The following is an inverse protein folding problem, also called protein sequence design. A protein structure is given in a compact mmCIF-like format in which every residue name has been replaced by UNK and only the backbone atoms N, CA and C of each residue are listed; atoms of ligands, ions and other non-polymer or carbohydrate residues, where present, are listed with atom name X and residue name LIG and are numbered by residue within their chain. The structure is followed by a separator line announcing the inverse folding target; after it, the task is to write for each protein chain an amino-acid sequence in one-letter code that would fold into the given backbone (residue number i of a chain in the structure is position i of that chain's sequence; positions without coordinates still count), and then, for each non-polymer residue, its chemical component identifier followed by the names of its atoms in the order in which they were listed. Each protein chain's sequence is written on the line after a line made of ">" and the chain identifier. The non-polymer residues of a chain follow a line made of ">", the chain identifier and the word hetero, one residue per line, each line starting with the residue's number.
data_IF_898199820429
#
_entry.id   IF_898199820429
#
_cell.length_a   1.000
_cell.length_b   1.000
_cell.length_c   1.000
_cell.angle_alpha   90.00
_cell.angle_beta   90.00
_cell.angle_gamma   90.00
#
_symmetry.space_group_name_H-M   'P 1'
#
loop_
_entity.id
_entity.type
_entity.pdbx_description
1 polymer ?
#
# COMPACT_ATOMS: atom_id res chain seq x y z
N UNK A 1 13.57 -31.32 47.10
CA UNK A 1 12.44 -31.78 45.60
C UNK A 1 12.85 -29.96 45.04
N UNK A 2 13.62 -29.83 44.36
CA UNK A 2 13.82 -28.46 43.95
C UNK A 2 13.58 -28.53 42.54
N UNK A 3 12.53 -27.65 42.22
CA UNK A 3 11.50 -27.24 41.20
C UNK A 3 12.33 -25.75 40.41
N UNK A 4 13.26 -26.74 39.29
CA UNK A 4 13.92 -25.89 38.34
C UNK A 4 13.02 -24.75 37.59
N UNK A 5 13.19 -23.70 37.80
CA UNK A 5 12.48 -22.78 37.56
C UNK A 5 13.07 -22.33 35.66
N UNK A 6 12.10 -22.51 34.95
CA UNK A 6 12.12 -22.26 33.38
C UNK A 6 13.13 -21.10 33.34
N UNK A 7 14.47 -20.82 32.27
CA UNK A 7 15.05 -19.29 32.15
C UNK A 7 13.83 -19.40 30.68
N UNK A 8 13.48 -18.35 31.07
CA UNK A 8 12.96 -17.50 30.12
C UNK A 8 13.80 -17.24 28.70
N UNK A 9 13.42 -18.14 27.68
CA UNK A 9 14.25 -18.15 26.42
C UNK A 9 14.23 -16.22 25.99
N UNK A 10 15.19 -16.09 26.12
CA UNK A 10 15.36 -14.58 25.56
C UNK A 10 14.99 -14.29 23.83
N UNK A 11 13.60 -14.20 24.30
CA UNK A 11 12.93 -13.78 22.40
C UNK A 11 13.85 -12.12 21.94
N UNK A 12 15.03 -13.24 21.33
CA UNK A 12 15.81 -12.12 20.47
C UNK A 12 14.81 -11.35 19.65
N UNK A 13 14.60 -10.33 19.98
CA UNK A 13 13.89 -8.97 19.00
C UNK A 13 14.41 -9.07 17.35
N UNK A 14 13.82 -9.88 16.44
CA UNK A 14 13.68 -10.11 15.07
C UNK A 14 13.90 -8.84 14.32
N UNK A 15 15.24 -8.70 13.61
CA UNK A 15 15.16 -6.74 12.61
C UNK A 15 14.32 -6.79 12.06
N UNK A 16 13.71 -5.74 11.81
CA UNK A 16 13.06 -5.45 10.94
C UNK A 16 12.85 -5.91 9.22
N UNK A 17 14.33 -5.85 8.90
CA UNK A 17 14.70 -6.63 7.32
C UNK A 17 14.45 -7.96 7.23
N UNK A 18 14.54 -8.73 8.53
CA UNK A 18 14.36 -10.30 8.45
C UNK A 18 12.80 -10.22 8.55
N UNK A 19 11.93 -9.42 9.38
CA UNK A 19 10.69 -9.92 9.16
C UNK A 19 9.92 -9.60 7.73
N UNK A 20 10.73 -8.16 7.15
CA UNK A 20 10.22 -7.70 5.72
C UNK A 20 10.36 -9.02 4.23
N UNK A 21 11.79 -9.31 4.88
CA UNK A 21 12.11 -10.39 3.81
C UNK A 21 11.24 -11.52 3.84
N UNK A 22 10.74 -12.00 5.12
CA UNK A 22 9.66 -13.03 5.46
C UNK A 22 8.32 -12.73 4.85
N UNK A 23 8.09 -11.40 5.20
CA UNK A 23 6.85 -10.78 4.74
C UNK A 23 6.85 -10.91 2.73
N UNK A 24 7.52 -10.76 2.72
CA UNK A 24 8.00 -10.88 0.88
C UNK A 24 8.17 -11.77 0.23
N UNK A 25 8.87 -12.97 1.06
CA UNK A 25 8.89 -14.56 0.92
C UNK A 25 7.30 -14.75 0.49
N UNK A 26 6.24 -14.86 1.66
CA UNK A 26 4.64 -15.36 1.82
C UNK A 26 4.13 -14.81 0.79
N UNK A 27 4.36 -13.27 0.68
CA UNK A 27 3.44 -12.65 -0.47
C UNK A 27 3.73 -13.18 -1.82
N UNK A 28 4.96 -13.53 -1.97
CA UNK A 28 5.55 -14.06 -3.53
C UNK A 28 5.39 -15.74 -3.89
N UNK A 29 5.10 -16.36 -2.29
CA UNK A 29 4.47 -18.02 -2.72
C UNK A 29 2.73 -17.66 -2.84
N UNK A 30 2.12 -16.43 -2.69
CA UNK A 30 0.68 -16.74 -2.48
C UNK A 30 0.09 -15.84 -3.14
N UNK A 31 1.45 -15.42 -4.23
CA UNK A 31 0.84 -14.01 -5.37
C UNK A 31 0.29 -14.46 -6.19
N UNK A 32 -1.41 -13.72 -6.64
CA UNK A 32 -2.42 -14.42 -7.56
C UNK A 32 -1.33 -14.45 -8.77
N UNK A 33 -1.57 -15.99 -9.72
CA UNK A 33 -1.57 -16.29 -11.06
C UNK A 33 -2.00 -15.66 -12.30
N UNK A 34 -3.38 -15.22 -11.83
CA UNK A 34 -4.16 -14.29 -12.67
C UNK A 34 -4.80 -13.04 -12.05
N UNK A 35 -4.87 -12.01 -12.57
CA UNK A 35 -5.76 -10.80 -12.38
C UNK A 35 -7.09 -11.08 -11.84
N UNK A 36 -7.48 -12.17 -12.18
CA UNK A 36 -9.04 -12.86 -11.59
C UNK A 36 -8.80 -13.73 -10.22
N UNK A 37 -8.16 -13.86 -9.59
CA UNK A 37 -7.48 -14.08 -8.37
C UNK A 37 -6.91 -12.69 -7.26
N UNK A 38 -8.05 -12.31 -7.46
CA UNK A 38 -7.60 -11.07 -6.42
C UNK A 38 -7.38 -11.41 -4.60
N UNK A 39 -7.35 -12.70 -4.10
CA UNK A 39 -7.26 -13.29 -2.89
C UNK A 39 -6.61 -13.84 -2.21
N UNK A 40 -5.49 -14.30 -3.45
CA UNK A 40 -4.19 -15.14 -3.11
C UNK A 40 -3.74 -14.81 -1.40
N UNK A 41 -3.08 -13.92 -1.11
CA UNK A 41 -2.51 -13.30 0.12
C UNK A 41 -3.36 -12.59 1.11
N UNK A 42 -4.67 -11.90 0.21
CA UNK A 42 -5.34 -11.58 0.81
C UNK A 42 -6.60 -12.18 1.74
N UNK A 43 -6.92 -13.30 0.95
CA UNK A 43 -7.76 -14.56 2.31
C UNK A 43 -6.58 -14.93 3.20
N UNK A 44 -5.55 -14.45 3.25
CA UNK A 44 -4.57 -14.67 4.91
C UNK A 44 -5.15 -13.81 5.38
N UNK A 45 -5.58 -13.50 7.05
CA UNK A 45 -5.66 -12.52 8.03
C UNK A 45 -4.31 -12.39 8.39
N UNK A 46 -3.29 -13.16 8.99
CA UNK A 46 -2.58 -13.16 9.31
C UNK A 46 -1.18 -12.10 8.50
N UNK A 47 -1.36 -12.73 7.10
CA UNK A 47 -0.68 -11.79 6.10
C UNK A 47 -1.22 -10.40 5.63
N UNK A 48 -2.53 -10.23 5.42
CA UNK A 48 -3.29 -9.09 5.67
C UNK A 48 -3.13 -7.85 6.86
N UNK A 49 -3.02 -8.16 8.11
CA UNK A 49 -2.48 -7.52 8.95
C UNK A 49 -0.98 -7.10 8.63
N UNK A 50 -0.12 -7.64 8.74
CA UNK A 50 1.21 -7.18 7.81
C UNK A 50 1.52 -6.70 7.04
N UNK A 51 0.79 -7.02 5.90
CA UNK A 51 0.76 -5.66 4.77
C UNK A 51 0.81 -4.54 5.16
N UNK A 52 -0.72 -4.63 5.79
CA UNK A 52 -1.48 -3.30 6.61
C UNK A 52 -0.33 -2.55 7.76
N UNK A 53 0.07 -3.02 8.00
CA UNK A 53 0.50 -2.26 9.57
C UNK A 53 2.62 -1.70 8.69
N UNK A 54 2.52 -2.82 7.44
CA UNK A 54 4.22 -2.37 6.91
C UNK A 54 3.55 -1.13 5.89
N UNK A 55 2.30 -1.05 5.23
CA UNK A 55 1.94 0.46 4.92
C UNK A 55 1.31 1.47 5.62
N UNK A 56 0.69 0.62 6.77
CA UNK A 56 0.03 1.90 7.63
C UNK A 56 1.69 3.02 8.91
N UNK A 57 2.92 2.14 8.55
CA UNK A 57 4.18 2.65 9.20
C UNK A 57 4.54 3.56 7.95
N UNK A 58 4.31 3.44 6.61
CA UNK A 58 4.59 4.32 5.48
C UNK A 58 4.11 5.43 5.34
N UNK A 59 2.65 5.69 5.61
CA UNK A 59 1.82 6.92 5.16
C UNK A 59 2.47 7.95 6.03
N UNK A 60 2.23 9.39 5.41
CA UNK A 60 2.47 10.32 5.85
C UNK A 60 2.14 10.61 7.34
N UNK A 61 3.13 11.53 7.89
CA UNK A 61 2.20 12.08 9.27
C UNK A 61 1.16 12.66 8.97
N UNK A 62 1.15 13.67 8.59
CA UNK A 62 -0.11 14.65 7.53
C UNK A 62 -1.34 13.74 7.44
N UNK A 63 -1.30 12.17 7.23
CA UNK A 63 -2.26 12.05 6.05
C UNK A 63 -3.50 11.23 7.39
N UNK A 64 -4.45 12.05 6.98
CA UNK A 64 -6.16 12.28 7.43
C UNK A 64 -6.99 11.67 6.72
N UNK A 65 -6.38 10.90 5.92
CA UNK A 65 -7.47 9.50 5.60
C UNK A 65 -6.78 8.55 4.40
N UNK A 66 -7.50 6.95 4.86
CA UNK A 66 -6.62 6.16 3.37
C UNK A 66 -8.15 6.38 2.53
N UNK A 67 -7.68 6.01 1.13
CA UNK A 67 -8.25 5.58 0.08
C UNK A 67 -7.72 4.53 -0.74
N UNK A 68 -8.69 3.92 -0.69
CA UNK A 68 -8.31 2.23 -1.92
C UNK A 68 -8.64 2.97 -3.13
N UNK A 69 -7.87 2.29 -4.06
CA UNK A 69 -7.71 2.75 -5.22
C UNK A 69 -7.42 1.18 -6.45
N UNK A 70 -8.60 0.63 -7.63
CA UNK A 70 -8.55 -0.20 -7.98
C UNK A 70 -9.13 -1.67 -7.42
N UNK A 71 -8.47 -3.03 -8.20
CA UNK A 71 -9.05 -4.31 -7.98
C UNK A 71 -7.77 -4.47 -6.93
N UNK A 72 -9.07 -5.34 -5.55
CA UNK A 72 -8.08 -5.66 -4.54
C UNK A 72 -7.59 -4.73 -3.33
N UNK A 73 -7.86 -3.38 -3.97
CA UNK A 73 -7.36 -2.43 -2.76
C UNK A 73 -8.35 -2.08 -1.81
N UNK A 74 -9.35 -2.11 -1.84
CA UNK A 74 -10.55 -2.24 -0.66
C UNK A 74 -10.72 -3.09 0.34
N UNK A 75 -10.05 -4.22 -0.13
CA UNK A 75 -9.83 -5.28 1.45
C UNK A 75 -8.58 -4.68 1.95
N UNK A 76 -7.62 -4.34 1.18
CA UNK A 76 -6.21 -4.04 1.53
C UNK A 76 -6.49 -2.73 2.32
N UNK A 77 -7.50 -1.62 1.79
CA UNK A 77 -7.51 -0.17 1.98
C UNK A 77 -8.38 -0.40 3.58
N UNK A 78 -9.42 -1.20 3.36
CA UNK A 78 -9.70 -0.98 4.78
C UNK A 78 -9.01 -2.06 5.91
N UNK A 79 -8.00 -2.93 5.64
CA UNK A 79 -7.01 -3.40 6.54
C UNK A 79 -5.90 -2.03 7.13
N UNK A 80 -5.49 -1.47 6.58
CA UNK A 80 -4.88 -0.47 6.71
C UNK A 80 -5.38 1.13 7.58
N UNK A 81 -6.70 0.75 7.28
CA UNK A 81 -7.66 2.07 7.88
C UNK A 81 -7.63 1.34 9.38
N UNK A 82 -8.19 0.41 9.45
CA UNK A 82 -8.18 -0.36 10.59
C UNK A 82 -6.79 -0.39 11.45
N UNK A 83 -5.74 -0.45 11.13
CA UNK A 83 -4.70 -0.87 11.21
C UNK A 83 -4.00 0.88 11.92
N UNK A 84 -4.33 1.95 11.13
CA UNK A 84 -3.82 3.39 11.50
C UNK A 84 -5.01 3.97 12.72
N UNK A 85 -6.53 3.13 12.35
CA UNK A 85 -7.49 4.47 13.31
C UNK A 85 -7.89 5.69 11.83
N UNK A 86 -7.31 5.62 10.65
CA UNK A 86 -7.73 7.11 9.79
C UNK A 86 -9.00 6.34 9.16
N UNK A 87 -9.84 7.32 8.71
CA UNK A 87 -10.95 7.46 8.09
C UNK A 87 -10.61 6.64 6.74
N UNK A 88 -11.57 5.84 6.26
CA UNK A 88 -11.78 5.21 4.82
C UNK A 88 -12.25 5.53 4.03
N UNK A 89 -12.03 5.60 2.64
CA UNK A 89 -12.76 5.91 1.85
C UNK A 89 -12.22 4.91 0.54
N UNK A 90 -12.84 4.39 -0.26
CA UNK A 90 -13.21 3.55 -1.66
C UNK A 90 -13.83 4.15 -2.65
N UNK A 91 -13.31 3.34 -4.34
CA UNK A 91 -13.50 4.11 -4.83
C UNK A 91 -14.11 2.73 -5.72
N UNK A 92 -15.25 2.16 -6.41
CA UNK A 92 -15.42 1.38 -7.36
C UNK A 92 -14.63 1.86 -8.97
N UNK A 93 -14.97 0.69 -10.01
CA UNK A 93 -14.18 1.10 -11.46
C UNK A 93 -14.98 2.14 -12.07
N UNK A 94 -16.20 2.32 -12.00
CA UNK A 94 -17.10 3.69 -12.28
C UNK A 94 -16.89 4.96 -11.92
N UNK A 95 -15.87 4.70 -10.82
CA UNK A 95 -15.55 6.32 -10.15
C UNK A 95 -16.84 6.59 -9.16
N UNK A 96 -17.60 5.64 -8.16
CA UNK A 96 -18.28 5.75 -7.73
C UNK A 96 -17.67 5.84 -5.90
N UNK A 97 -18.01 6.94 -5.48
CA UNK A 97 -16.83 7.26 -3.94
C UNK A 97 -18.41 6.69 -2.97
N UNK A 98 -17.25 5.61 -2.17
CA UNK A 98 -17.77 5.18 -0.69
C UNK A 98 -16.78 5.51 0.35
N UNK A 99 -18.09 6.39 1.04
CA UNK A 99 -17.87 7.30 2.52
C UNK A 99 -17.26 8.53 1.97
N UNK A 100 -17.26 8.98 3.16
CA UNK A 100 -17.60 10.49 2.68
C UNK A 100 -16.01 11.01 2.87
N UNK A 101 -15.88 12.42 2.62
CA UNK A 101 -14.57 13.27 2.12
C UNK A 101 -14.86 14.78 2.23
N UNK A 102 -13.92 15.07 2.83
CA UNK A 102 -13.74 16.61 2.71
C UNK A 102 -12.81 17.23 1.83
N UNK A 103 -13.32 18.63 1.95
CA UNK A 103 -12.10 19.65 1.02
C UNK A 103 -11.47 19.74 1.87
N UNK A 104 -9.92 19.53 1.36
CA UNK A 104 -8.51 19.87 2.14
C UNK A 104 -8.23 19.02 3.04
N UNK A 105 -9.06 17.65 2.84
CA UNK A 105 -7.90 16.61 3.27
C UNK A 105 -6.74 16.19 2.68
N UNK A 106 -5.99 15.62 3.21
CA UNK A 106 -4.74 14.89 3.07
C UNK A 106 -4.97 13.23 2.73
N UNK A 107 -5.09 12.75 1.80
CA UNK A 107 -5.28 11.46 1.61
C UNK A 107 -3.98 10.64 1.24
N UNK A 108 -4.21 9.60 1.77
CA UNK A 108 -2.79 8.31 1.91
C UNK A 108 -3.48 7.36 0.45
N UNK A 109 -2.93 7.53 -0.58
CA UNK A 109 -3.46 6.10 -1.70
C UNK A 109 -3.22 4.55 -1.24
N UNK A 110 -3.88 4.00 -1.05
CA UNK A 110 -3.99 2.68 -1.18
C UNK A 110 -4.06 1.60 -2.91
N UNK A 111 -3.26 0.63 -3.18
CA UNK A 111 -3.47 0.14 -4.43
C UNK A 111 -2.77 -1.01 -4.32
N UNK A 112 -3.27 -2.17 -5.22
CA UNK A 112 -2.25 -3.54 -5.59
C UNK A 112 -2.08 -2.99 -7.22
N UNK A 113 -0.64 -3.80 -7.50
CA UNK A 113 -0.21 -3.70 -8.50
C UNK A 113 0.06 -2.63 -9.47
N UNK A 114 -0.34 -1.30 -9.08
CA UNK A 114 0.11 0.42 -9.16
C UNK A 114 -0.92 0.47 -10.42
N UNK A 115 -1.53 -0.52 -11.15
CA UNK A 115 -2.10 -0.22 -12.54
C UNK A 115 -3.43 0.56 -12.47
N UNK A 116 -4.26 1.07 -11.15
CA UNK A 116 -5.31 1.63 -11.55
C UNK A 116 -4.66 3.01 -12.06
N UNK A 117 -5.46 3.40 -13.11
CA UNK A 117 -5.86 4.68 -13.28
C UNK A 117 -6.10 5.84 -12.81
N UNK A 118 -5.17 7.00 -12.55
CA UNK A 118 -6.25 7.91 -11.48
C UNK A 118 -7.27 8.38 -11.61
N UNK A 119 -8.28 8.05 -11.02
CA UNK A 119 -9.82 8.67 -11.86
C UNK A 119 -9.67 10.75 -10.61
N UNK A 120 -10.75 11.09 -11.85
CA UNK A 120 -10.48 12.84 -11.95
C UNK A 120 -10.91 13.11 -10.59
N UNK A 121 -11.64 12.18 -9.86
CA UNK A 121 -12.01 12.60 -8.53
C UNK A 121 -11.17 12.52 -7.64
N UNK A 122 -10.01 11.93 -7.73
CA UNK A 122 -8.76 11.95 -6.79
C UNK A 122 -7.83 13.37 -6.84
N UNK A 123 -8.06 14.64 -7.81
CA UNK A 123 -7.46 15.43 -8.19
C UNK A 123 -8.31 16.35 -7.00
N UNK A 124 -9.50 16.14 -6.40
CA UNK A 124 -9.72 16.99 -5.48
C UNK A 124 -9.49 16.92 -3.59
N UNK A 125 -8.46 15.87 -3.72
CA UNK A 125 -7.71 15.60 -2.72
C UNK A 125 -6.48 15.90 -2.59
N UNK A 126 -5.94 16.33 -1.63
CA UNK A 126 -4.25 16.62 -1.44
C UNK A 126 -3.90 15.49 -1.32
N UNK A 127 -3.12 14.39 -2.42
CA UNK A 127 -2.67 13.16 -2.18
C UNK A 127 -1.35 13.33 -1.42
N UNK A 128 -0.80 13.04 -0.71
CA UNK A 128 0.59 12.64 0.18
C UNK A 128 1.19 11.69 -0.19
N UNK A 129 0.52 10.35 -0.83
CA UNK A 129 1.55 9.25 -0.96
C UNK A 129 0.52 8.76 -1.73
N UNK A 130 1.06 7.85 -2.56
CA UNK A 130 0.59 6.77 -3.29
C UNK A 130 1.34 5.51 -3.01
N UNK A 131 1.05 3.89 -2.08
CA UNK A 131 1.07 2.83 -1.91
C UNK A 131 1.04 1.89 -2.80
N UNK A 132 1.36 0.84 -2.87
CA UNK A 132 1.30 -0.17 -3.53
C UNK A 132 1.69 -1.59 -3.42
N UNK A 133 1.04 -2.35 -3.19
CA UNK A 133 1.71 -3.76 -3.49
C UNK A 133 1.77 -4.48 -4.67
N UNK A 134 2.66 -4.58 -5.28
CA UNK A 134 3.15 -4.92 -6.80
C UNK A 134 4.19 -6.39 -6.56
N UNK A 135 4.10 -7.13 -7.42
CA UNK A 135 4.67 -8.43 -8.19
C UNK A 135 6.46 -8.03 -8.06
N UNK A 136 7.12 -9.16 -7.50
CA UNK A 136 8.35 -8.74 -7.65
C UNK A 136 9.31 -8.79 -8.39
N UNK A 137 8.48 -9.94 -9.23
CA UNK A 137 9.10 -10.49 -10.38
C UNK A 137 9.98 -9.81 -11.67
N UNK A 138 10.28 -8.48 -11.42
CA UNK A 138 10.93 -8.05 -12.31
C UNK A 138 12.55 -7.38 -11.60
N UNK A 139 12.41 -6.89 -10.65
CA UNK A 139 13.97 -6.18 -10.15
C UNK A 139 15.16 -7.75 -9.35
N UNK A 140 15.87 -7.93 -9.99
CA UNK A 140 17.15 -8.95 -9.67
C UNK A 140 17.74 -8.19 -8.87
N UNK A 141 17.58 -6.55 -7.87
CA UNK A 141 17.88 -5.72 -7.15
C UNK A 141 17.31 -5.84 -5.92
N UNK A 142 17.98 -7.12 -4.57
CA UNK A 142 17.85 -7.16 -3.48
C UNK A 142 16.57 -6.73 -2.60
N UNK A 143 15.55 -7.93 -2.88
CA UNK A 143 14.79 -7.58 -2.09
C UNK A 143 13.76 -6.65 -1.59
N UNK A 144 14.13 -5.77 -2.13
CA UNK A 144 12.88 -4.12 -2.34
C UNK A 144 12.05 -4.78 -2.08
N UNK A 145 11.01 -4.44 -1.30
CA UNK A 145 9.82 -4.42 -0.63
C UNK A 145 8.39 -5.06 -1.64
N UNK A 146 7.69 -5.62 -1.68
CA UNK A 146 7.08 -5.60 -2.91
C UNK A 146 5.74 -4.20 -2.20
N UNK A 147 6.07 -3.10 -1.67
CA UNK A 147 5.88 -2.27 -1.30
C UNK A 147 6.43 -1.23 -1.92
N UNK A 148 5.68 -0.51 -3.19
CA UNK A 148 6.23 0.40 -3.72
C UNK A 148 5.42 1.81 -3.62
N UNK A 149 6.58 2.67 -3.50
CA UNK A 149 5.96 4.47 -3.87
C UNK A 149 5.78 4.90 -5.07
N UNK A 150 4.44 4.63 -6.13
CA UNK A 150 4.85 5.59 -6.80
C UNK A 150 4.60 6.44 -7.07
N UNK A 151 5.20 7.12 -7.44
CA UNK A 151 4.75 8.77 -8.45
C UNK A 151 3.28 9.43 -8.39
N UNK A 152 2.37 9.98 -7.85
CA UNK A 152 1.34 10.81 -8.43
C UNK A 152 1.85 11.42 -9.52
N UNK A 153 0.65 11.41 -10.17
CA UNK A 153 1.36 11.87 -11.49
C UNK A 153 1.17 13.66 -11.97
N UNK A 154 0.86 14.25 -10.50
CA UNK A 154 1.55 15.73 -10.97
C UNK A 154 3.03 15.93 -10.96
N UNK A 155 3.61 15.42 -11.46
CA UNK A 155 4.96 15.39 -11.48
C UNK A 155 5.26 15.43 -12.88
N UNK A 156 4.54 15.00 -13.62
CA UNK A 156 4.59 15.28 -15.41
C UNK A 156 3.70 16.37 -16.12
N UNK A 157 3.68 17.37 -15.47
CA UNK A 157 3.06 18.89 -15.88
C UNK A 157 3.86 20.20 -15.86
N UNK A 158 5.30 19.78 -15.93
CA UNK A 158 6.21 21.24 -15.55
C UNK A 158 7.20 20.94 -16.62
N UNK A 159 6.97 20.28 -17.72
CA UNK A 159 7.71 20.39 -18.93
C UNK A 159 7.44 20.86 -19.74
N UNK A 160 7.08 22.46 -19.47
CA UNK A 160 6.90 23.78 -21.08
C UNK A 160 6.91 22.76 -22.33
N UNK A 161 6.92 22.69 -23.06
CA UNK A 161 7.18 22.90 -24.84
C UNK A 161 8.00 24.51 -24.71
N UNK A 162 9.62 24.06 -24.78
CA UNK A 162 10.12 24.82 -25.59
C UNK A 162 9.90 25.39 -26.57
N UNK A 163 9.72 26.55 -27.03
CA UNK A 163 8.87 27.13 -28.13
C UNK A 163 10.20 27.43 -29.47
N UNK A 164 9.83 25.99 -30.42
CA UNK A 164 10.57 26.63 -31.50
C UNK A 164 10.57 27.23 -32.78
N UNK A 165 10.62 28.45 -32.25
CA UNK A 165 10.87 29.62 -33.60
C UNK A 165 11.65 29.34 -33.94
N UNK A 166 11.55 29.12 -35.62
CA UNK A 166 12.61 28.94 -36.66
C UNK A 166 11.90 30.14 -37.85
N UNK A 167 12.84 30.92 -37.57
CA UNK A 167 13.17 31.85 -38.97
C UNK A 167 13.92 30.79 -40.15
#
# INVERSE_FOLDING_TARGET
>A
MTIATPTLHELVPRSDSTRLSELADDLAALWPTSPQDVDGWMSRPSILRRVAGELAARLAADTDRVVALGPGALVLGGAVSLSTGLPFCAVDDEGTVFGDHHAGETAGVISVDGNAEEPGWLSTLDVSRRLSVVHGGGSRIGGEVLISRLPLRRDTAASEPEGNDHD
#
